data_IF_113266486361
#
_entry.id   IF_113266486361
#
_cell.length_a   1.000
_cell.length_b   1.000
_cell.length_c   1.000
_cell.angle_alpha   90.00
_cell.angle_beta   90.00
_cell.angle_gamma   90.00
#
_symmetry.space_group_name_H-M   'P 1'
#
loop_
_entity.id
_entity.type
_entity.pdbx_description
1 polymer ?
#
# COMPACT_ATOMS: atom_id res chain seq x y z
N UNK A 1 15.33 46.24 11.91
CA UNK A 1 16.83 46.47 12.54
C UNK A 1 17.35 45.43 12.35
N UNK A 2 18.44 44.79 11.07
CA UNK A 2 19.35 45.25 10.98
C UNK A 2 20.40 44.09 11.86
N UNK A 3 21.12 43.21 10.93
CA UNK A 3 22.32 43.53 10.09
C UNK A 3 23.01 42.83 9.93
N UNK A 4 23.30 41.44 8.72
CA UNK A 4 24.30 41.76 7.93
C UNK A 4 25.77 41.42 8.60
N UNK A 5 26.32 41.38 7.12
CA UNK A 5 27.95 41.11 7.00
C UNK A 5 28.39 39.37 7.62
N UNK A 6 29.40 38.42 6.80
CA UNK A 6 30.19 38.82 5.82
C UNK A 6 31.45 38.44 5.98
N UNK A 7 31.82 37.44 5.19
CA UNK A 7 33.46 37.91 4.72
C UNK A 7 34.20 36.43 4.69
N UNK A 8 34.53 35.73 3.76
CA UNK A 8 35.51 36.34 2.61
C UNK A 8 36.57 35.89 3.08
N UNK A 9 37.13 34.96 2.20
CA UNK A 9 39.01 34.89 1.80
C UNK A 9 39.51 33.36 2.28
N UNK A 10 40.05 33.04 0.96
CA UNK A 10 41.14 32.53 0.57
C UNK A 10 42.40 32.44 0.70
N UNK A 11 42.70 31.49 0.71
CA UNK A 11 44.48 30.44 0.45
C UNK A 11 44.96 30.24 -0.79
N UNK A 12 45.76 30.32 -1.40
CA UNK A 12 46.38 29.59 -2.48
C UNK A 12 47.32 29.35 -1.85
N UNK A 13 48.20 28.01 -1.84
CA UNK A 13 49.63 27.45 -1.88
C UNK A 13 49.50 26.53 -3.18
N UNK A 14 50.80 27.09 -4.20
CA UNK A 14 50.94 26.07 -4.74
C UNK A 14 52.45 24.77 -4.00
N UNK A 15 52.92 24.28 -4.72
CA UNK A 15 54.28 22.76 -3.85
C UNK A 15 54.11 21.77 -4.76
N UNK A 16 54.71 22.56 -6.10
CA UNK A 16 55.30 21.25 -7.42
C UNK A 16 56.65 20.47 -6.61
N UNK A 17 56.53 19.33 -5.99
CA UNK A 17 57.90 18.34 -5.77
C UNK A 17 57.70 16.98 -7.40
N UNK A 18 58.85 17.36 -8.66
CA UNK A 18 59.02 16.24 -9.38
C UNK A 18 59.97 15.68 -8.79
N UNK A 19 59.74 14.31 -9.26
CA UNK A 19 60.29 13.09 -8.81
C UNK A 19 59.95 12.00 -9.92
N UNK A 20 61.02 12.09 -10.67
CA UNK A 20 61.14 10.58 -11.74
C UNK A 20 61.46 9.25 -10.97
N UNK A 21 60.73 8.75 -11.39
CA UNK A 21 61.03 7.20 -11.31
C UNK A 21 60.56 6.28 -11.56
N UNK A 22 61.34 5.25 -12.27
CA UNK A 22 61.50 4.57 -13.30
C UNK A 22 60.21 3.16 -13.23
N UNK A 23 59.46 3.53 -14.22
CA UNK A 23 59.63 1.53 -14.81
C UNK A 23 58.87 0.22 -13.92
N UNK A 24 57.66 -0.25 -13.80
CA UNK A 24 57.05 -1.51 -14.13
C UNK A 24 55.93 -1.57 -15.08
N UNK A 25 55.89 -1.95 -15.83
CA UNK A 25 55.09 -2.36 -16.98
C UNK A 25 54.16 -3.25 -16.14
N UNK A 26 52.99 -2.67 -15.54
CA UNK A 26 51.85 -4.11 -15.36
C UNK A 26 51.08 -3.66 -16.03
N UNK A 27 50.73 -5.10 -16.54
CA UNK A 27 49.73 -5.33 -17.75
C UNK A 27 48.59 -4.83 -16.92
N UNK A 28 47.73 -4.27 -17.35
CA UNK A 28 46.25 -3.49 -17.20
C UNK A 28 45.46 -4.69 -17.73
N UNK A 29 44.99 -5.76 -16.82
CA UNK A 29 43.67 -6.51 -17.21
C UNK A 29 42.63 -5.24 -17.50
N UNK A 30 42.26 -5.39 -18.58
CA UNK A 30 41.31 -4.72 -18.75
C UNK A 30 39.70 -5.52 -18.01
N UNK A 31 39.35 -4.70 -17.05
CA UNK A 31 37.89 -4.95 -16.40
C UNK A 31 36.86 -4.96 -17.36
N UNK A 32 36.25 -5.61 -18.19
CA UNK A 32 34.61 -5.51 -19.12
C UNK A 32 34.10 -4.35 -18.17
N UNK A 33 33.66 -3.49 -18.92
CA UNK A 33 32.79 -3.03 -18.34
C UNK A 33 31.37 -3.11 -17.41
N UNK A 34 31.56 -2.51 -16.75
CA UNK A 34 30.05 -3.44 -15.30
C UNK A 34 29.23 -2.45 -15.88
N UNK A 35 27.86 -3.49 -16.28
CA UNK A 35 26.59 -3.09 -17.26
C UNK A 35 26.50 -1.76 -16.11
N UNK A 36 26.04 -0.83 -16.94
CA UNK A 36 25.17 0.54 -16.53
C UNK A 36 24.18 -0.35 -15.02
N UNK A 37 24.40 0.22 -14.09
CA UNK A 37 23.67 0.37 -12.83
C UNK A 37 22.22 1.09 -13.19
N UNK A 38 21.14 0.24 -13.71
CA UNK A 38 19.77 1.62 -13.84
C UNK A 38 19.76 2.30 -12.27
N UNK A 39 20.00 3.32 -12.43
CA UNK A 39 19.81 4.42 -11.34
C UNK A 39 18.03 4.07 -11.37
N UNK A 40 17.88 3.11 -9.96
CA UNK A 40 16.29 3.38 -9.38
C UNK A 40 16.17 4.89 -9.31
N UNK A 41 15.50 5.41 -10.13
CA UNK A 41 14.95 6.79 -9.78
C UNK A 41 14.04 6.74 -8.57
N UNK A 42 14.30 6.68 -7.62
CA UNK A 42 13.73 6.95 -6.42
C UNK A 42 12.06 8.07 -7.00
N UNK A 43 10.81 7.47 -7.39
CA UNK A 43 10.17 8.15 -7.21
C UNK A 43 9.55 8.34 -6.25
N UNK A 44 9.74 9.60 -5.51
CA UNK A 44 9.50 10.44 -4.58
C UNK A 44 8.30 10.31 -3.91
N UNK A 45 7.56 9.22 -4.17
CA UNK A 45 5.90 9.43 -4.32
C UNK A 45 5.24 7.98 -4.20
N UNK A 46 6.72 6.75 -4.12
CA UNK A 46 6.44 5.54 -4.07
C UNK A 46 6.78 5.19 -2.11
N UNK A 47 6.12 4.74 -1.65
CA UNK A 47 6.08 4.26 -0.24
C UNK A 47 7.40 3.50 -0.28
N UNK A 48 8.40 3.79 0.85
CA UNK A 48 9.90 2.95 0.80
C UNK A 48 9.41 1.37 1.26
N UNK A 49 8.37 0.85 1.70
CA UNK A 49 8.22 -0.20 1.63
C UNK A 49 8.02 -1.11 1.15
N UNK A 50 7.83 -0.49 -0.08
CA UNK A 50 7.63 -1.65 -1.51
C UNK A 50 8.45 -2.50 -1.53
N UNK A 51 8.52 -3.53 -2.42
CA UNK A 51 9.48 -3.91 -3.02
C UNK A 51 9.08 -4.60 -4.30
N UNK A 52 10.64 -4.67 -4.90
CA UNK A 52 10.61 -5.40 -6.18
C UNK A 52 9.61 -5.74 -6.72
N UNK A 53 8.49 -5.27 -7.71
CA UNK A 53 7.46 -5.81 -8.37
C UNK A 53 5.97 -5.60 -7.61
N UNK A 54 6.31 -5.29 -6.68
CA UNK A 54 4.87 -4.42 -6.20
C UNK A 54 4.50 -3.50 -6.79
N UNK A 55 2.78 -3.57 -7.14
CA UNK A 55 2.05 -2.91 -7.90
C UNK A 55 1.84 -1.64 -6.92
N UNK A 56 2.38 -0.55 -7.84
CA UNK A 56 1.95 1.06 -7.35
C UNK A 56 1.03 1.73 -8.30
N UNK A 57 -0.14 1.65 -8.43
CA UNK A 57 -0.57 2.24 -9.76
C UNK A 57 -0.85 1.92 -10.86
N UNK A 58 -1.03 -0.03 -10.78
CA UNK A 58 -1.59 -0.56 -11.77
C UNK A 58 -3.12 -0.40 -12.06
N UNK A 59 -3.53 -0.71 -13.33
CA UNK A 59 -4.72 -0.38 -13.85
C UNK A 59 -5.31 -2.24 -13.71
N UNK A 60 -6.37 -2.24 -12.97
CA UNK A 60 -6.76 -3.56 -12.74
C UNK A 60 -8.32 -3.29 -13.14
N UNK A 61 -9.08 -4.74 -13.46
CA UNK A 61 -10.72 -4.90 -14.06
C UNK A 61 -11.04 -6.09 -12.57
N UNK A 62 -11.73 -4.94 -11.95
CA UNK A 62 -12.83 -5.90 -10.61
C UNK A 62 -13.73 -6.76 -11.24
N UNK A 63 -13.61 -7.87 -11.11
CA UNK A 63 -15.19 -8.63 -11.26
C UNK A 63 -15.87 -8.54 -9.87
N UNK A 64 -17.11 -8.89 -10.11
CA UNK A 64 -18.39 -9.17 -9.39
C UNK A 64 -18.09 -10.60 -8.51
N UNK A 65 -17.70 -10.16 -7.36
CA UNK A 65 -18.01 -11.48 -6.02
C UNK A 65 -19.29 -11.46 -5.04
N UNK A 66 -19.56 -12.50 -4.75
CA UNK A 66 -20.57 -12.96 -3.72
C UNK A 66 -19.51 -13.06 -2.48
N UNK A 67 -20.42 -12.10 -1.39
CA UNK A 67 -19.19 -12.00 -0.48
C UNK A 67 -20.40 -11.91 1.07
N UNK A 68 -20.02 -11.95 1.99
CA UNK A 68 -20.46 -12.31 3.55
C UNK A 68 -19.62 -10.82 4.18
N UNK A 69 -20.36 -9.92 4.78
CA UNK A 69 -19.58 -9.05 5.35
C UNK A 69 -20.39 -8.52 6.75
N UNK A 70 -20.00 -8.25 7.50
CA UNK A 70 -20.48 -7.44 8.81
C UNK A 70 -20.25 -5.98 8.59
N UNK A 71 -21.62 -5.20 8.28
CA UNK A 71 -21.42 -3.74 8.27
C UNK A 71 -20.94 -3.26 9.79
N UNK A 72 -20.27 -2.13 10.07
CA UNK A 72 -19.24 -1.28 10.85
C UNK A 72 -19.27 -0.24 10.32
N UNK A 73 -19.15 0.66 11.68
CA UNK A 73 -18.49 1.81 11.84
C UNK A 73 -17.46 2.56 12.71
N UNK A 74 -16.36 3.26 12.59
CA UNK A 74 -15.16 3.38 13.82
C UNK A 74 -15.01 4.52 13.93
N UNK A 75 -13.63 4.96 14.27
CA UNK A 75 -12.83 6.04 14.41
C UNK A 75 -11.59 5.98 14.01
N UNK A 76 -10.99 6.47 13.11
CA UNK A 76 -9.70 6.52 12.89
C UNK A 76 -8.50 5.61 13.59
N UNK A 77 -8.61 6.38 14.83
CA UNK A 77 -7.96 6.05 16.13
C UNK A 77 -7.81 4.43 16.12
N UNK A 78 -9.01 3.96 16.28
CA UNK A 78 -8.80 2.52 16.67
C UNK A 78 -9.13 1.68 14.86
N UNK A 79 -9.01 2.19 14.43
CA UNK A 79 -9.47 1.54 12.64
C UNK A 79 -9.40 -0.35 12.80
N UNK A 80 -7.72 0.00 12.64
CA UNK A 80 -7.23 -1.77 12.28
C UNK A 80 -8.32 -3.00 13.40
N UNK A 81 -8.42 -2.59 14.79
CA UNK A 81 -9.02 -3.14 15.98
C UNK A 81 -10.43 -3.20 15.40
N UNK A 82 -11.15 -2.07 15.08
CA UNK A 82 -12.73 -2.51 14.54
C UNK A 82 -12.95 -3.06 13.09
N UNK A 83 -11.88 -2.98 12.56
CA UNK A 83 -11.99 -3.97 11.30
C UNK A 83 -11.79 -5.42 11.79
N UNK A 84 -10.83 -5.66 12.56
CA UNK A 84 -10.51 -7.19 12.71
C UNK A 84 -11.47 -7.37 13.67
N UNK A 85 -12.21 -6.85 14.60
CA UNK A 85 -13.23 -7.53 15.83
C UNK A 85 -14.45 -7.88 14.15
N UNK A 86 -14.38 -6.93 13.33
CA UNK A 86 -15.60 -7.43 11.99
C UNK A 86 -15.49 -8.85 10.93
N UNK A 87 -14.20 -8.95 11.92
CA UNK A 87 -13.75 -9.96 10.47
C UNK A 87 -14.05 -11.28 11.36
N UNK A 88 -13.61 -11.18 12.63
CA UNK A 88 -13.85 -12.26 13.46
C UNK A 88 -15.41 -12.43 13.63
N UNK A 89 -16.35 -11.55 13.51
CA UNK A 89 -17.42 -11.84 13.52
C UNK A 89 -18.11 -12.79 11.82
N UNK A 90 -17.51 -12.19 10.97
CA UNK A 90 -18.07 -12.94 10.12
C UNK A 90 -17.42 -14.35 10.02
N UNK A 91 -15.69 -14.45 10.13
CA UNK A 91 -15.08 -16.05 10.35
C UNK A 91 -16.26 -16.86 11.46
N UNK A 92 -16.68 -16.27 12.69
CA UNK A 92 -17.21 -17.34 13.43
C UNK A 92 -18.40 -17.73 12.58
N UNK A 93 -19.14 -16.80 11.61
CA UNK A 93 -20.50 -17.08 11.20
C UNK A 93 -20.42 -17.66 10.05
N UNK A 94 -19.09 -18.11 9.30
CA UNK A 94 -18.81 -18.60 8.06
C UNK A 94 -18.37 -20.37 8.55
N UNK A 95 -17.64 -20.04 9.53
CA UNK A 95 -17.49 -21.50 10.46
C UNK A 95 -18.97 -22.11 10.87
N UNK A 96 -19.45 -21.41 11.65
CA UNK A 96 -20.71 -22.22 12.30
C UNK A 96 -21.30 -22.65 10.82
N UNK A 97 -21.43 -21.78 9.41
CA UNK A 97 -22.01 -22.34 8.51
C UNK A 97 -21.62 -23.51 7.82
N UNK A 98 -20.03 -23.61 7.97
CA UNK A 98 -19.62 -24.38 7.18
C UNK A 98 -19.25 -24.45 5.65
N UNK A 99 -19.19 -22.86 5.86
CA UNK A 99 -18.70 -21.96 4.12
C UNK A 99 -17.42 -21.67 4.98
N UNK A 100 -16.99 -22.45 3.70
CA UNK A 100 -15.29 -21.68 3.33
C UNK A 100 -15.04 -20.27 2.53
N UNK A 101 -14.06 -19.63 3.02
CA UNK A 101 -13.81 -18.93 2.36
C UNK A 101 -13.37 -18.87 0.94
N UNK A 102 -13.80 -18.09 -0.55
CA UNK A 102 -13.12 -18.13 -1.65
C UNK A 102 -12.23 -17.28 -2.31
N UNK A 103 -11.60 -16.55 -1.47
CA UNK A 103 -10.83 -15.57 -1.62
C UNK A 103 -10.17 -14.51 -0.41
N UNK A 104 -9.52 -13.83 -0.37
CA UNK A 104 -8.74 -13.09 0.76
C UNK A 104 -10.15 -11.94 1.21
N UNK A 105 -9.73 -11.79 2.68
CA UNK A 105 -10.96 -10.98 3.47
C UNK A 105 -11.10 -9.68 2.70
N UNK A 106 -11.54 -8.88 2.62
CA UNK A 106 -11.41 -7.13 2.46
C UNK A 106 -12.05 -6.17 2.96
N UNK A 107 -11.64 -5.52 3.54
CA UNK A 107 -12.21 -3.71 3.94
C UNK A 107 -12.86 -2.91 2.29
N UNK A 108 -13.99 -2.96 2.52
CA UNK A 108 -14.74 -1.63 1.58
C UNK A 108 -15.42 -0.97 2.49
N UNK A 109 -14.77 0.22 2.05
CA UNK A 109 -14.98 1.92 2.96
C UNK A 109 -15.91 2.18 1.70
N UNK A 110 -17.49 2.26 2.79
CA UNK A 110 -18.64 3.21 2.36
C UNK A 110 -18.97 4.38 2.35
N UNK A 111 -18.67 5.03 3.51
CA UNK A 111 -18.08 6.33 3.78
C UNK A 111 -17.33 6.95 4.67
N UNK A 112 -16.52 7.87 4.42
CA UNK A 112 -15.24 8.47 5.17
C UNK A 112 -15.33 9.67 5.30
N UNK A 113 -14.67 10.28 6.93
CA UNK A 113 -14.58 11.49 6.85
C UNK A 113 -13.68 11.78 7.87
N UNK A 114 -13.26 12.82 8.08
CA UNK A 114 -11.73 13.31 8.60
C UNK A 114 -11.47 12.34 10.09
N UNK A 115 -12.62 12.15 11.01
CA UNK A 115 -12.88 11.26 11.93
C UNK A 115 -13.38 10.01 12.30
N UNK A 116 -14.33 9.50 11.30
CA UNK A 116 -15.05 8.41 11.18
C UNK A 116 -14.86 7.56 9.75
N UNK A 117 -15.05 6.43 9.95
CA UNK A 117 -15.29 5.49 8.92
C UNK A 117 -16.82 4.58 9.34
N UNK A 118 -17.49 4.21 7.62
CA UNK A 118 -18.32 3.30 7.42
C UNK A 118 -17.63 2.10 6.92
N UNK A 119 -17.71 0.67 6.97
CA UNK A 119 -16.98 -0.18 6.18
C UNK A 119 -18.29 -1.41 6.04
N UNK A 120 -17.89 -2.00 5.37
CA UNK A 120 -18.31 -3.78 5.56
C UNK A 120 -16.62 -4.51 5.52
N UNK A 121 -16.48 -5.72 6.66
CA UNK A 121 -15.50 -6.29 6.86
C UNK A 121 -16.11 -7.78 5.65
N UNK A 122 -15.75 -7.68 4.84
CA UNK A 122 -16.45 -8.40 3.30
C UNK A 122 -15.61 -9.81 3.37
N UNK A 123 -15.96 -11.19 3.45
CA UNK A 123 -15.14 -12.21 2.95
C UNK A 123 -16.02 -13.06 1.39
N UNK A 124 -15.02 -13.21 0.73
CA UNK A 124 -15.62 -13.78 -0.85
C UNK A 124 -16.04 -14.91 -0.42
N UNK A 125 -17.21 -15.62 -0.74
CA UNK A 125 -17.66 -16.86 -0.85
C UNK A 125 -18.23 -17.30 -2.48
N UNK A 126 -17.68 -18.60 -2.84
CA UNK A 126 -18.18 -19.32 -3.82
C UNK A 126 -20.14 -19.07 -3.93
N UNK A 127 -20.29 -19.25 -3.18
CA UNK A 127 -21.89 -18.97 -3.33
C UNK A 127 -22.79 -18.11 -1.79
N UNK A 128 -23.21 -17.85 -1.76
CA UNK A 128 -24.80 -16.59 -1.50
C UNK A 128 -24.67 -18.37 -0.28
N UNK A 129 -24.97 -17.54 1.45
CA UNK A 129 -25.48 -18.68 2.24
C UNK A 129 -27.13 -19.07 1.74
N UNK A 130 -27.65 -20.43 2.14
CA UNK A 130 -28.88 -20.35 1.98
C UNK A 130 -30.12 -20.16 3.19
N UNK A 131 -29.35 -19.89 4.14
CA UNK A 131 -29.92 -19.52 5.37
C UNK A 131 -29.92 -17.68 5.43
N UNK A 132 -30.75 -16.44 5.57
CA UNK A 132 -30.22 -15.70 5.46
C UNK A 132 -29.86 -14.92 7.08
N UNK A 133 -28.86 -14.53 6.99
CA UNK A 133 -27.85 -14.20 8.01
C UNK A 133 -28.62 -13.00 9.30
N UNK A 134 -28.38 -13.35 9.96
CA UNK A 134 -29.15 -12.77 11.38
C UNK A 134 -27.84 -11.30 12.03
N UNK A 135 -28.32 -9.96 12.72
CA UNK A 135 -27.44 -9.04 13.55
C UNK A 135 -26.71 -8.47 11.85
N UNK A 136 -25.93 -7.63 12.60
CA UNK A 136 -24.70 -7.23 11.87
C UNK A 136 -24.11 -8.06 10.48
N UNK A 137 -24.31 -9.52 10.18
CA UNK A 137 -23.93 -10.17 9.13
C UNK A 137 -24.81 -9.90 7.87
N UNK A 138 -24.32 -9.77 6.85
CA UNK A 138 -25.09 -9.75 5.67
C UNK A 138 -24.31 -10.22 4.18
N UNK A 139 -25.18 -10.42 3.53
CA UNK A 139 -24.92 -11.25 1.85
C UNK A 139 -25.02 -10.19 0.92
N UNK A 140 -24.00 -10.39 -0.02
CA UNK A 140 -23.74 -9.07 -1.05
C UNK A 140 -22.88 -9.36 -1.89
N UNK A 141 -22.79 -8.13 -2.58
CA UNK A 141 -21.49 -8.58 -3.89
C UNK A 141 -21.05 -7.58 -4.01
N UNK A 142 -19.85 -7.64 -4.71
CA UNK A 142 -18.75 -6.49 -5.18
C UNK A 142 -18.93 -6.03 -6.01
N UNK A 143 -18.98 -4.47 -6.19
CA UNK A 143 -19.22 -3.82 -7.60
C UNK A 143 -17.68 -4.03 -8.35
N UNK A 144 -17.87 -4.12 -9.25
CA UNK A 144 -16.92 -4.61 -10.91
C UNK A 144 -16.75 -3.03 -10.98
N UNK A 145 -15.93 -3.12 -11.84
CA UNK A 145 -15.05 -2.33 -12.68
C UNK A 145 -13.60 -1.95 -12.58
N UNK A 146 -13.20 -0.70 -13.42
CA UNK A 146 -11.79 -0.45 -13.48
C UNK A 146 -11.62 0.06 -11.95
N UNK A 147 -10.55 -0.37 -11.82
CA UNK A 147 -9.96 0.38 -10.32
C UNK A 147 -8.23 0.28 -10.70
N UNK A 148 -7.58 0.99 -9.67
CA UNK A 148 -6.30 1.05 -9.62
C UNK A 148 -5.35 0.04 -8.20
N UNK A 149 -4.74 -0.26 -8.57
CA UNK A 149 -4.15 -1.17 -7.51
C UNK A 149 -2.84 -0.97 -7.11
N UNK A 150 -2.95 -0.34 -5.51
CA UNK A 150 -0.96 -0.11 -5.27
C UNK A 150 -1.52 -1.55 -3.68
N UNK A 151 -0.23 -1.59 -3.28
CA UNK A 151 0.21 -2.49 -2.18
C UNK A 151 0.75 -1.64 -1.17
N UNK A 152 0.27 -1.87 0.40
CA UNK A 152 0.90 -1.73 1.37
C UNK A 152 1.55 -2.59 1.78
N UNK A 153 2.51 -2.61 2.80
CA UNK A 153 3.22 -3.60 3.31
C UNK A 153 3.63 -3.17 4.61
N UNK A 154 3.52 -3.86 5.98
CA UNK A 154 3.80 -3.06 6.95
C UNK A 154 2.75 -2.95 8.23
N UNK A 155 3.08 -2.18 9.25
CA UNK A 155 1.91 -1.60 10.11
C UNK A 155 0.64 -1.07 9.29
N UNK A 156 -0.37 -1.57 9.59
CA UNK A 156 -1.61 -0.68 9.21
C UNK A 156 -1.72 0.60 10.42
N UNK A 157 -0.86 1.19 11.12
CA UNK A 157 -0.47 2.68 11.55
C UNK A 157 -0.04 3.57 10.61
N UNK A 158 0.57 2.85 9.75
CA UNK A 158 1.69 3.11 8.22
C UNK A 158 0.48 3.45 6.99
N UNK A 159 -0.34 3.26 7.01
CA UNK A 159 -1.63 3.24 6.12
C UNK A 159 -1.38 4.10 5.72
N UNK A 160 -1.61 5.69 6.68
CA UNK A 160 -1.66 6.66 5.67
C UNK A 160 -0.75 7.45 5.04
N UNK A 161 0.80 7.05 5.34
CA UNK A 161 1.55 7.06 4.26
C UNK A 161 1.09 6.55 2.60
N UNK A 162 0.76 5.34 2.78
CA UNK A 162 -0.01 4.79 1.51
C UNK A 162 -1.04 5.62 1.03
N UNK A 163 -1.78 6.06 1.40
CA UNK A 163 -3.07 6.47 1.09
C UNK A 163 -2.57 7.74 0.36
N UNK A 164 -1.52 8.80 1.01
CA UNK A 164 -1.03 9.80 1.09
C UNK A 164 -0.48 9.79 -0.49
N UNK A 165 0.42 8.71 -0.55
CA UNK A 165 0.97 8.50 -2.28
C UNK A 165 0.23 8.09 -3.07
N UNK A 166 -0.95 7.08 -2.86
CA UNK A 166 -2.48 6.94 -3.24
C UNK A 166 -2.82 7.86 -4.14
N UNK A 167 -3.30 9.21 -3.44
CA UNK A 167 -3.72 10.64 -3.36
C UNK A 167 -3.10 11.36 -4.86
N UNK A 168 -1.48 11.45 -4.37
CA UNK A 168 -0.56 12.08 -4.93
C UNK A 168 -0.29 11.57 -6.42
N UNK A 169 -0.89 10.06 -6.74
CA UNK A 169 -0.68 9.12 -7.91
C UNK A 169 -2.23 9.79 -8.69
N UNK A 170 -3.25 9.27 -8.16
CA UNK A 170 -4.21 10.06 -8.68
C UNK A 170 -4.56 11.35 -9.00
N UNK A 171 -3.70 12.53 -8.42
CA UNK A 171 -3.98 13.59 -9.01
C UNK A 171 -3.24 14.17 -10.18
N UNK A 172 -1.63 13.62 -10.17
CA UNK A 172 -1.35 13.26 -10.90
C UNK A 172 -1.47 12.58 -12.74
N UNK A 173 -2.01 11.61 -12.40
CA UNK A 173 -2.96 11.07 -13.31
C UNK A 173 -4.21 11.30 -13.89
N UNK A 174 -4.61 12.55 -13.00
CA UNK A 174 -5.73 13.30 -13.07
C UNK A 174 -6.80 11.96 -13.18
N UNK A 175 -6.77 11.18 -12.44
CA UNK A 175 -7.90 10.03 -12.20
C UNK A 175 -9.12 10.66 -10.76
N UNK A 176 -10.36 10.37 -11.88
CA UNK A 176 -11.67 10.23 -10.66
C UNK A 176 -11.60 9.58 -9.63
N UNK A 177 -11.36 9.01 -8.62
CA UNK A 177 -11.88 8.09 -7.36
C UNK A 177 -13.54 8.38 -7.59
N UNK A 178 -13.97 6.68 -7.22
CA UNK A 178 -15.42 6.85 -6.98
C UNK A 178 -15.59 6.78 -5.63
N UNK A 179 -15.18 7.44 -4.91
CA UNK A 179 -15.19 7.79 -3.46
C UNK A 179 -15.60 6.61 -2.50
N UNK A 180 -15.14 5.46 -3.15
CA UNK A 180 -14.76 4.43 -2.12
C UNK A 180 -13.78 3.52 -2.18
N UNK A 181 -13.12 2.95 -1.49
CA UNK A 181 -11.60 2.16 -1.09
C UNK A 181 -11.62 0.87 -0.77
N UNK A 182 -11.00 -0.18 -1.20
CA UNK A 182 -10.81 -1.66 -0.97
C UNK A 182 -9.70 -1.44 -0.40
N UNK A 183 -9.60 -2.16 0.96
CA UNK A 183 -8.33 -2.72 1.04
C UNK A 183 -8.65 -4.46 1.56
N UNK A 184 -7.94 -5.53 0.57
CA UNK A 184 -7.73 -6.51 0.57
C UNK A 184 -6.48 -7.67 1.42
N UNK A 185 -6.60 -7.94 2.02
CA UNK A 185 -5.53 -8.17 2.54
C UNK A 185 -4.90 -9.64 2.13
N UNK A 186 -4.05 -9.57 1.64
CA UNK A 186 -3.25 -11.09 1.18
C UNK A 186 -2.51 -11.71 2.46
N UNK A 187 -2.62 -11.09 3.90
CA UNK A 187 -2.38 -11.47 4.64
C UNK A 187 -3.32 -11.82 5.75
N UNK A 188 -3.65 -12.67 6.43
CA UNK A 188 -5.08 -12.92 7.63
C UNK A 188 -4.84 -11.57 8.42
N UNK A 189 -5.60 -10.43 8.34
CA UNK A 189 -5.53 -9.82 9.60
C UNK A 189 -6.31 -9.79 10.76
N UNK A 190 -6.43 -11.11 11.11
CA UNK A 190 -7.14 -11.80 12.53
C UNK A 190 -5.94 -12.58 13.09
N UNK A 191 -4.91 -13.10 12.09
CA UNK A 191 -3.87 -13.85 12.90
C UNK A 191 -2.64 -13.17 12.45
N UNK A 192 -1.86 -12.25 11.50
CA UNK A 192 -1.03 -12.00 11.32
C UNK A 192 -0.57 -10.64 12.13
N UNK A 193 1.25 -10.46 12.51
CA UNK A 193 1.23 -9.50 13.46
C UNK A 193 0.76 -7.95 12.15
N UNK A 194 0.59 -7.01 13.34
CA UNK A 194 0.17 -5.26 12.46
C UNK A 194 1.48 -5.40 11.42
N UNK A 195 2.54 -5.32 12.08
CA UNK A 195 3.85 -5.36 11.60
C UNK A 195 4.13 -5.95 10.30
N UNK A 196 3.62 -6.93 9.90
CA UNK A 196 3.66 -7.88 8.97
C UNK A 196 2.57 -8.08 8.06
N UNK A 197 1.75 -7.04 7.61
CA UNK A 197 0.53 -6.83 7.11
C UNK A 197 1.04 -6.63 5.34
N UNK A 198 0.31 -7.88 4.58
CA UNK A 198 0.44 -6.80 2.93
C UNK A 198 -0.94 -6.67 2.80
N UNK A 199 -1.27 -5.42 2.06
CA UNK A 199 -2.37 -5.43 2.14
C UNK A 199 -2.37 -4.40 0.45
N UNK A 200 -3.77 -5.09 -0.50
CA UNK A 200 -4.00 -4.65 -1.73
C UNK A 200 -4.85 -3.54 -1.75
N UNK A 201 -4.68 -1.95 -2.01
CA UNK A 201 -5.62 -1.32 -1.94
C UNK A 201 -6.02 -1.02 -3.19
N UNK A 202 -7.38 -0.73 -3.23
CA UNK A 202 -7.67 -0.79 -4.59
C UNK A 202 -8.87 0.47 -4.47
N UNK A 203 -8.75 1.40 -5.76
CA UNK A 203 -9.05 2.85 -6.30
C UNK A 203 -10.12 2.31 -7.09
N UNK A 204 -11.33 2.19 -7.16
CA UNK A 204 -12.06 2.31 -8.18
C UNK A 204 -12.26 3.73 -9.03
N UNK A 205 -12.09 3.73 -9.89
CA UNK A 205 -12.19 5.00 -11.09
C UNK A 205 -13.50 5.67 -11.76
N UNK A 206 -14.07 6.27 -11.97
CA UNK A 206 -14.89 6.51 -13.08
C UNK A 206 -13.97 6.77 -14.49
#
# INVERSE_FOLDING_TARGET
MTGLLAGLRVSLALGSVLLLGLGAAERAVAQAPKPPQESQEQNPQRPSTLQQGDAFGEQVTLAEQNIVYASGSGQWDHAFETIVDAFKAVNAYLQKQGIKPAGPPMTIYTSTNDTTFQFWAAVPVAEAPKDKPTGNISVGKTTPGTAYKFIHRGSYDEMDTTYDAITNFLDEKQLDAKGLFIEQYDTDPVTTPPDKLVVEVFVPVK
#
